data_IF_250765217271
#
_entry.id   IF_250765217271
#
_cell.length_a   1.000
_cell.length_b   1.000
_cell.length_c   1.000
_cell.angle_alpha   90.00
_cell.angle_beta   90.00
_cell.angle_gamma   90.00
#
_symmetry.space_group_name_H-M   'P 1'
#
loop_
_entity.id
_entity.type
_entity.pdbx_description
1 polymer ?
#
# COMPACT_ATOMS: atom_id res chain seq x y z
N UNK A 1 12.61 -3.32 7.20
CA UNK A 1 11.34 -2.91 6.55
C UNK A 1 11.82 -1.25 6.22
N UNK A 2 11.27 -0.62 5.34
CA UNK A 2 11.31 0.25 4.59
C UNK A 2 10.31 1.41 4.48
N UNK A 3 10.18 2.44 5.02
CA UNK A 3 9.41 4.06 4.68
C UNK A 3 9.27 3.93 3.44
N UNK A 4 8.29 4.31 2.54
CA UNK A 4 7.49 4.48 1.39
C UNK A 4 8.57 5.58 0.35
N UNK A 5 9.58 6.54 1.41
CA UNK A 5 10.54 7.59 0.74
C UNK A 5 11.94 6.61 1.11
N UNK A 6 12.27 5.91 1.53
CA UNK A 6 13.46 4.72 1.51
C UNK A 6 13.10 3.68 0.68
N UNK A 7 11.94 3.84 0.06
CA UNK A 7 11.63 2.51 -0.99
C UNK A 7 12.14 3.13 -2.18
N UNK A 8 11.04 4.75 -2.14
CA UNK A 8 11.79 5.68 -3.21
C UNK A 8 13.01 5.46 -3.80
N UNK A 9 13.60 5.36 -3.12
CA UNK A 9 15.21 5.90 -2.87
C UNK A 9 16.15 4.74 -3.74
N UNK A 10 15.41 3.12 -2.79
CA UNK A 10 16.10 1.92 -3.63
C UNK A 10 15.11 1.27 -4.78
N UNK A 11 14.10 1.29 -5.50
CA UNK A 11 13.16 1.45 -6.41
C UNK A 11 12.49 2.08 -7.09
N UNK A 12 13.11 3.15 -7.40
CA UNK A 12 12.15 4.55 -8.30
C UNK A 12 11.57 4.09 -9.47
N UNK A 13 11.93 3.11 -10.31
CA UNK A 13 10.91 2.92 -11.07
C UNK A 13 9.80 1.84 -10.62
N UNK A 14 10.12 1.26 -9.77
CA UNK A 14 8.99 0.60 -9.29
C UNK A 14 8.24 1.29 -8.19
N UNK A 15 8.37 2.20 -7.25
CA UNK A 15 7.97 3.45 -6.57
C UNK A 15 6.73 4.17 -7.48
N UNK A 16 7.90 4.53 -8.63
CA UNK A 16 6.94 5.75 -9.47
C UNK A 16 5.68 5.11 -10.10
N UNK A 17 5.90 3.32 -10.60
CA UNK A 17 5.07 2.69 -11.41
C UNK A 17 3.48 2.53 -9.95
N UNK A 18 3.75 1.81 -9.22
CA UNK A 18 2.96 1.87 -8.12
C UNK A 18 2.40 3.02 -7.80
N UNK A 19 2.98 4.58 -7.46
CA UNK A 19 2.37 5.69 -6.91
C UNK A 19 1.08 5.69 -8.19
N UNK A 20 1.43 5.60 -9.45
CA UNK A 20 0.39 5.97 -10.12
C UNK A 20 -0.55 5.35 -10.46
N UNK A 21 -0.43 3.56 -9.85
CA UNK A 21 -1.82 2.77 -9.74
C UNK A 21 -2.44 2.91 -8.88
N UNK A 22 -1.50 3.43 -7.36
CA UNK A 22 -2.28 3.57 -6.30
C UNK A 22 -3.04 5.12 -5.98
N UNK A 23 -2.88 6.32 -6.93
CA UNK A 23 -3.10 7.71 -6.37
C UNK A 23 -3.82 7.93 -7.73
N UNK A 24 -4.52 6.87 -8.33
CA UNK A 24 -5.01 7.45 -9.96
C UNK A 24 -6.08 8.37 -10.09
N UNK A 25 -7.07 8.42 -8.88
CA UNK A 25 -7.92 9.40 -8.77
C UNK A 25 -7.80 10.45 -8.19
N UNK A 26 -7.17 10.24 -7.47
CA UNK A 26 -7.16 11.68 -6.55
C UNK A 26 -5.45 12.27 -6.04
N UNK A 27 -4.84 12.65 -6.11
CA UNK A 27 -3.12 13.15 -4.95
C UNK A 27 -3.94 12.72 -4.04
N UNK A 28 -2.32 11.84 -3.18
CA UNK A 28 -2.46 11.98 -1.37
C UNK A 28 -3.46 11.23 -1.34
N UNK A 29 -4.83 10.34 -1.78
CA UNK A 29 -5.64 9.65 -1.65
C UNK A 29 -5.77 8.23 -2.54
N UNK A 30 -4.94 7.07 -1.83
CA UNK A 30 -5.27 5.55 -2.69
C UNK A 30 -6.90 4.93 -2.19
N UNK A 31 -6.96 3.93 -2.96
CA UNK A 31 -8.25 2.99 -2.45
C UNK A 31 -7.27 1.24 -2.55
N UNK A 32 -7.37 0.42 -2.20
CA UNK A 32 -6.82 -1.19 -2.16
C UNK A 32 -7.51 -1.64 -1.05
N UNK A 33 -7.63 -2.96 -1.38
CA UNK A 33 -7.74 -4.08 -0.45
C UNK A 33 -6.16 -4.52 0.70
N UNK A 34 -6.69 -4.24 1.76
CA UNK A 34 -5.86 -4.21 2.77
C UNK A 34 -6.14 -6.10 3.50
N UNK A 35 -5.02 -6.58 3.40
CA UNK A 35 -5.18 -8.26 4.25
C UNK A 35 -4.77 -8.05 5.63
N UNK A 36 -4.85 -8.36 6.80
CA UNK A 36 -4.54 -8.39 8.07
C UNK A 36 -5.01 -9.90 8.90
N UNK A 37 -3.79 -10.16 9.82
CA UNK A 37 -4.11 -11.86 10.11
C UNK A 37 -5.35 -11.33 11.64
N UNK A 38 -5.91 -12.19 11.36
CA UNK A 38 -6.95 -12.66 12.93
C UNK A 38 -6.21 -13.19 14.08
N UNK A 39 -6.96 -13.50 15.30
CA UNK A 39 -6.19 -14.05 16.56
C UNK A 39 -5.76 -15.55 15.79
N UNK A 40 -6.88 -15.90 15.13
CA UNK A 40 -6.77 -17.38 14.69
C UNK A 40 -6.04 -17.81 13.58
N UNK A 41 -5.39 -16.71 13.26
CA UNK A 41 -4.16 -16.78 12.19
C UNK A 41 -5.04 -16.89 10.77
N UNK A 42 -5.93 -16.72 10.70
CA UNK A 42 -6.79 -16.34 9.32
C UNK A 42 -6.72 -15.05 8.85
N UNK A 43 -6.31 -15.14 7.43
CA UNK A 43 -6.81 -13.48 6.91
C UNK A 43 -7.76 -12.63 6.81
N UNK A 44 -7.90 -12.12 6.84
CA UNK A 44 -8.83 -10.97 7.01
C UNK A 44 -8.56 -9.41 5.97
N UNK A 45 -9.94 -9.65 4.67
CA UNK A 45 -9.54 -8.93 3.74
C UNK A 45 -10.63 -7.70 3.50
N UNK A 46 -9.96 -6.39 3.54
CA UNK A 46 -10.91 -5.27 3.55
C UNK A 46 -10.39 -4.71 3.01
N UNK A 47 -11.67 -3.45 2.35
CA UNK A 47 -11.08 -2.57 1.50
C UNK A 47 -10.54 -1.19 2.72
N UNK A 48 -9.71 -0.54 1.96
CA UNK A 48 -8.84 0.47 2.71
C UNK A 48 -8.33 2.21 1.87
N UNK A 49 -8.82 2.97 2.66
CA UNK A 49 -7.84 4.34 1.82
C UNK A 49 -6.73 4.18 2.42
N UNK A 50 -5.63 4.50 1.45
CA UNK A 50 -4.36 4.94 1.89
C UNK A 50 -3.83 6.16 1.35
N UNK A 51 -3.71 7.16 2.32
CA UNK A 51 -3.24 8.46 2.43
C UNK A 51 -1.25 8.38 1.93
N UNK A 52 -1.29 9.25 0.92
CA UNK A 52 0.62 9.72 0.98
C UNK A 52 0.47 11.41 1.25
N UNK A 53 1.33 10.78 2.37
CA UNK A 53 2.22 12.31 2.83
C UNK A 53 3.20 12.37 3.30
N UNK A 54 3.63 13.19 3.20
CA UNK A 54 5.36 13.24 3.29
C UNK A 54 6.56 12.21 3.19
N UNK A 55 6.27 12.07 1.87
CA UNK A 55 6.71 10.56 1.37
C UNK A 55 6.60 8.88 2.36
N UNK A 56 5.36 9.40 2.92
CA UNK A 56 5.17 8.12 3.16
C UNK A 56 3.74 7.61 3.32
N UNK A 57 3.28 6.49 3.48
CA UNK A 57 2.21 5.66 3.06
C UNK A 57 1.37 5.91 4.51
N UNK A 58 0.02 5.76 4.78
CA UNK A 58 -0.68 6.15 5.97
C UNK A 58 -2.03 4.89 5.60
N UNK A 59 -2.57 4.43 6.67
CA UNK A 59 -4.24 4.09 6.88
C UNK A 59 -4.74 4.79 8.29
N UNK A 60 -5.67 5.28 8.21
CA UNK A 60 -6.40 5.61 9.07
C UNK A 60 -7.45 5.12 9.24
N UNK A 61 -7.93 4.27 10.55
CA UNK A 61 -8.77 3.16 10.97
C UNK A 61 -9.52 3.53 12.35
N UNK A 62 -11.05 3.13 12.15
CA UNK A 62 -11.86 3.59 13.01
C UNK A 62 -11.38 2.07 14.47
N UNK A 63 -11.26 3.00 15.69
CA UNK A 63 -10.68 1.84 16.70
C UNK A 63 -11.54 0.63 16.82
N UNK A 64 -12.74 0.90 16.79
CA UNK A 64 -13.48 -0.15 16.48
C UNK A 64 -13.76 -1.48 15.68
N UNK A 65 -13.02 -1.01 14.51
CA UNK A 65 -13.31 -1.85 13.39
C UNK A 65 -12.02 -2.98 13.91
N UNK A 66 -12.50 -4.37 12.80
CA UNK A 66 -12.18 -5.74 13.43
C UNK A 66 -10.37 -5.39 12.79
N UNK A 67 -9.91 -5.40 11.57
CA UNK A 67 -8.45 -4.75 11.25
C UNK A 67 -7.57 -4.28 11.97
N UNK A 68 -8.45 -3.10 12.52
CA UNK A 68 -7.76 -2.18 13.75
C UNK A 68 -6.96 -2.57 14.95
N UNK A 69 -7.86 -3.90 15.73
CA UNK A 69 -7.53 -5.01 16.50
C UNK A 69 -6.24 -5.49 15.78
N UNK A 70 -7.05 -5.87 14.87
CA UNK A 70 -5.83 -7.12 14.00
C UNK A 70 -4.31 -6.49 13.78
N UNK A 71 -4.10 -4.83 13.54
CA UNK A 71 -2.73 -4.40 13.51
C UNK A 71 -2.54 -3.95 14.63
N UNK A 72 -2.98 -4.10 15.78
CA UNK A 72 -2.45 -3.73 16.86
C UNK A 72 -1.96 -4.63 17.89
N UNK A 73 -2.28 -5.80 17.27
CA UNK A 73 -1.73 -7.21 17.54
C UNK A 73 -1.02 -7.83 16.58
N UNK A 74 -0.72 -8.03 15.85
CA UNK A 74 0.25 -8.28 15.01
C UNK A 74 0.16 -7.33 13.41
N UNK A 75 1.04 -6.25 13.50
CA UNK A 75 1.37 -5.25 12.41
C UNK A 75 1.54 -5.93 11.11
N UNK A 76 1.91 -7.51 10.23
CA UNK A 76 1.76 -7.70 9.33
C UNK A 76 0.54 -7.43 8.66
N UNK A 77 0.99 -6.80 7.41
CA UNK A 77 -0.20 -6.59 6.57
C UNK A 77 0.62 -7.31 4.66
N UNK A 78 -0.98 -7.29 3.97
CA UNK A 78 -0.79 -7.35 2.59
C UNK A 78 -1.69 -6.75 2.03
N UNK A 79 -1.28 -5.81 1.00
CA UNK A 79 -1.92 -4.71 0.00
C UNK A 79 -2.05 -4.50 -1.18
N UNK A 80 -3.11 -4.96 -1.71
CA UNK A 80 -2.99 -4.51 -3.59
C UNK A 80 -4.00 -3.55 -3.65
N UNK A 81 -3.65 -2.72 -4.63
CA UNK A 81 -4.36 -1.53 -5.09
C UNK A 81 -5.73 -1.70 -5.68
N UNK A 82 -6.52 -1.03 -5.80
CA UNK A 82 -7.67 -1.51 -6.76
C UNK A 82 -7.60 -1.17 -7.99
N UNK A 83 -8.14 -2.78 -8.45
CA UNK A 83 -7.88 -2.70 -10.02
C UNK A 83 -8.33 -1.23 -10.88
N UNK A 84 -7.09 -1.25 -12.07
CA UNK A 84 -7.74 -0.40 -13.23
C UNK A 84 -9.00 -0.30 -13.60
N UNK A 85 -9.95 0.83 -13.96
CA UNK A 85 -11.38 0.60 -14.30
C UNK A 85 -11.12 -0.02 -15.86
N UNK A 86 -12.12 -0.96 -16.42
CA UNK A 86 -12.16 -1.03 -17.82
C UNK A 86 -11.53 0.05 -18.72
N UNK A 87 -11.02 -0.35 -19.79
CA UNK A 87 -10.53 0.63 -20.79
C UNK A 87 -9.19 1.38 -20.23
N UNK A 88 -8.68 1.09 -18.83
CA UNK A 88 -7.61 2.46 -18.73
C UNK A 88 -5.95 1.06 -18.27
N UNK A 89 -5.33 1.89 -18.90
CA UNK A 89 -4.02 1.08 -18.99
C UNK A 89 -3.90 0.04 -17.42
N UNK A 90 -4.06 -1.28 -18.06
CA UNK A 90 -4.06 -2.24 -16.72
C UNK A 90 -2.50 -2.18 -16.28
N UNK A 91 -2.57 -2.96 -15.26
CA UNK A 91 -1.65 -3.03 -13.73
C UNK A 91 -1.96 -2.70 -12.52
N UNK A 92 -0.96 -3.84 -11.76
CA UNK A 92 -1.66 -4.44 -10.26
C UNK A 92 0.00 -3.60 -9.39
N UNK A 93 -0.92 -2.63 -8.43
CA UNK A 93 0.47 -2.86 -7.23
C UNK A 93 0.17 -3.77 -6.22
N UNK A 94 0.93 -4.57 -5.47
CA UNK A 94 0.93 -5.08 -4.02
C UNK A 94 2.31 -4.49 -3.39
N UNK A 95 1.95 -4.75 -2.04
CA UNK A 95 2.60 -4.49 -1.22
C UNK A 95 2.42 -5.29 0.08
N UNK A 96 3.45 -5.62 0.88
CA UNK A 96 3.49 -5.74 1.91
C UNK A 96 4.68 -5.20 2.92
N UNK A 97 4.32 -5.10 4.20
CA UNK A 97 4.80 -5.27 5.35
C UNK A 97 4.55 -5.26 6.91
N UNK A 98 4.68 -4.33 7.30
CA UNK A 98 4.15 -3.77 8.85
C UNK A 98 3.99 -2.60 9.39
N UNK A 99 2.65 -2.50 9.49
CA UNK A 99 1.74 -1.15 9.95
C UNK A 99 2.51 -0.84 11.26
N UNK A 100 2.83 0.18 11.18
CA UNK A 100 3.28 0.70 13.26
C UNK A 100 2.52 1.85 13.21
N UNK A 101 2.20 2.07 14.60
CA UNK A 101 0.80 2.89 14.94
C UNK A 101 1.74 4.28 15.12
N UNK A 102 1.24 4.99 15.11
CA UNK A 102 1.48 6.76 14.77
C UNK A 102 0.81 7.33 16.29
N UNK A 103 1.41 7.96 17.12
CA UNK A 103 0.98 8.55 18.30
C UNK A 103 1.22 9.93 18.28
N UNK A 104 2.52 10.37 17.15
CA UNK A 104 2.60 11.73 17.21
C UNK A 104 1.46 12.47 16.62
N UNK A 105 0.98 13.28 17.14
CA UNK A 105 0.13 14.32 17.27
C UNK A 105 1.11 15.54 15.82
N UNK A 106 1.89 15.74 16.06
CA UNK A 106 2.76 16.82 15.15
C UNK A 106 2.33 15.76 13.20
N UNK A 107 2.68 14.25 13.65
CA UNK A 107 2.35 13.71 12.09
C UNK A 107 0.43 14.13 11.72
N UNK A 108 0.13 13.87 12.45
CA UNK A 108 -0.91 13.96 12.11
C UNK A 108 -1.83 15.85 11.51
N UNK A 109 -1.17 16.50 12.39
CA UNK A 109 -1.20 17.57 11.79
C UNK A 109 -0.59 18.05 10.29
N UNK A 110 0.42 17.37 10.13
CA UNK A 110 1.24 17.98 9.33
C UNK A 110 0.69 16.85 7.81
N UNK A 111 -0.01 15.59 8.41
CA UNK A 111 -1.14 14.68 7.17
C UNK A 111 -2.17 15.29 6.64
N UNK A 112 -2.88 15.98 7.65
CA UNK A 112 -3.76 17.04 7.60
C UNK A 112 -3.54 18.80 7.08
N UNK A 113 -2.46 19.02 7.10
CA UNK A 113 -1.85 20.41 6.22
C UNK A 113 -1.75 20.00 4.62
N UNK A 114 -1.27 18.82 4.40
CA UNK A 114 -0.54 18.48 2.83
C UNK A 114 -1.55 17.96 2.61
N UNK A 115 -2.82 17.47 2.56
CA UNK A 115 -3.67 16.81 2.24
C UNK A 115 -5.41 16.88 2.47
N UNK A 116 -5.32 17.37 3.88
CA UNK A 116 -6.52 18.17 4.22
C UNK A 116 -7.40 17.00 4.81
N UNK A 117 -6.90 15.67 5.08
CA UNK A 117 -7.04 14.16 5.80
C UNK A 117 -6.47 14.60 7.02
N UNK A 118 -7.80 14.27 7.71
CA UNK A 118 -8.08 14.58 9.52
C UNK A 118 -8.19 13.10 10.08
N UNK A 119 -6.98 12.93 11.24
CA UNK A 119 -7.44 11.69 11.93
C UNK A 119 -8.54 12.14 12.92
N UNK A 120 -9.05 11.86 12.67
CA UNK A 120 -10.76 11.94 14.41
C UNK A 120 -10.61 11.14 15.60
N UNK A 121 -10.98 11.85 16.24
CA UNK A 121 -11.72 11.08 17.75
C UNK A 121 -11.80 9.49 17.93
N UNK A 122 -11.34 8.44 18.06
CA UNK A 122 -11.49 7.27 18.11
C UNK A 122 -10.86 6.15 16.77
N UNK A 123 -10.18 7.30 15.98
CA UNK A 123 -9.44 6.30 15.00
C UNK A 123 -7.58 6.23 15.63
N UNK A 124 -7.85 5.40 14.64
CA UNK A 124 -5.88 4.78 14.64
C UNK A 124 -5.19 5.49 13.61
N UNK A 125 -4.37 5.77 13.61
CA UNK A 125 -2.97 6.10 12.25
C UNK A 125 -2.43 5.40 12.60
N UNK A 126 -1.54 4.58 11.30
CA UNK A 126 -0.74 3.22 11.02
C UNK A 126 -0.02 3.77 9.50
N UNK A 127 1.52 4.26 9.76
CA UNK A 127 2.05 4.20 8.78
C UNK A 127 2.71 2.54 8.33
N UNK A 128 2.73 2.33 6.85
CA UNK A 128 2.76 1.52 6.22
C UNK A 128 3.99 1.31 5.93
N UNK A 129 5.03 0.39 6.69
CA UNK A 129 5.93 0.11 6.71
C UNK A 129 6.57 -1.12 5.30
N UNK A 130 7.01 -1.23 4.44
CA UNK A 130 7.19 -2.14 3.42
C UNK A 130 8.39 -3.10 3.28
N UNK A 131 8.12 -4.19 3.55
CA UNK A 131 9.22 -5.56 3.11
C UNK A 131 9.16 -5.76 1.82
N UNK A 132 8.38 -5.63 1.13
CA UNK A 132 8.30 -6.04 -0.49
C UNK A 132 7.04 -4.90 -1.40
N UNK A 133 7.65 -5.11 -2.21
CA UNK A 133 6.68 -4.68 -3.62
C UNK A 133 6.84 -4.69 -5.03
N UNK A 134 5.59 -5.08 -5.31
CA UNK A 134 5.76 -6.02 -6.61
C UNK A 134 4.70 -4.72 -7.75
N UNK A 135 5.20 -4.93 -8.60
CA UNK A 135 4.20 -3.87 -9.67
C UNK A 135 4.12 -4.70 -10.60
N UNK A 136 2.71 -4.97 -11.58
CA UNK A 136 2.90 -5.94 -12.72
C UNK A 136 2.33 -4.98 -13.70
N UNK A 137 2.78 -4.86 -14.98
CA UNK A 137 2.44 -3.78 -15.96
C UNK A 137 2.22 -4.92 -17.16
N UNK A 138 0.95 -4.43 -18.13
CA UNK A 138 0.84 -5.44 -19.23
C UNK A 138 1.81 -4.40 -20.25
N UNK A 139 2.02 -5.36 -20.75
CA UNK A 139 3.46 -4.13 -21.87
C UNK A 139 2.73 -5.18 -23.25
N UNK A 140 2.05 -4.36 -24.32
CA UNK A 140 1.87 -4.50 -25.84
C UNK A 140 3.17 -5.18 -26.57
N UNK A 141 2.83 -6.51 -26.55
CA UNK A 141 4.06 -6.81 -27.55
C UNK A 141 3.12 -7.38 -29.23
N UNK A 142 3.17 -6.25 -29.95
CA UNK A 142 2.55 -6.58 -31.14
C UNK A 142 0.90 -6.33 -31.08
N UNK A 143 0.05 -6.05 -32.12
CA UNK A 143 -1.31 -5.91 -32.28
C UNK A 143 -2.11 -6.98 -31.27
N UNK A 144 -1.63 -8.30 -31.11
CA UNK A 144 -2.80 -9.05 -30.68
C UNK A 144 -2.21 -9.54 -28.93
N UNK A 145 -1.10 -9.31 -28.96
CA UNK A 145 -0.25 -10.19 -27.69
C UNK A 145 0.10 -9.39 -26.49
N UNK A 146 -0.63 -9.25 -25.04
CA UNK A 146 0.04 -8.25 -23.95
C UNK A 146 0.80 -9.51 -23.14
N UNK A 147 2.18 -9.06 -22.59
CA UNK A 147 2.98 -9.50 -21.76
C UNK A 147 3.20 -9.18 -20.61
N UNK A 148 2.52 -9.69 -19.40
CA UNK A 148 2.92 -9.07 -18.15
C UNK A 148 4.49 -9.37 -17.65
N UNK A 149 4.66 -7.88 -17.23
CA UNK A 149 6.20 -7.64 -16.70
C UNK A 149 5.85 -7.49 -15.07
N UNK A 150 6.58 -8.34 -14.35
CA UNK A 150 6.74 -8.05 -13.33
C UNK A 150 8.25 -7.41 -12.67
N UNK A 151 7.96 -6.02 -11.68
CA UNK A 151 8.49 -5.22 -10.94
C UNK A 151 8.68 -5.85 -9.59
N UNK A 152 9.99 -7.03 -9.18
CA UNK A 152 9.62 -6.96 -7.86
C UNK A 152 11.31 -6.10 -7.10
N UNK A 153 10.49 -5.92 -5.94
CA UNK A 153 11.35 -5.70 -4.51
C UNK A 153 11.07 -6.22 -3.54
N UNK A 154 12.48 -6.93 -2.28
CA UNK A 154 13.35 -6.71 -3.26
C UNK A 154 13.84 -7.62 -4.25
N UNK A 155 15.03 -7.12 -4.93
CA UNK A 155 15.14 -8.80 -6.28
C UNK A 155 15.10 -10.04 -5.93
N UNK A 156 15.94 -10.07 -4.86
CA UNK A 156 16.25 -11.93 -4.58
C UNK A 156 14.71 -12.36 -4.28
N UNK A 157 13.87 -12.08 -3.81
CA UNK A 157 12.49 -12.63 -3.41
C UNK A 157 12.24 -13.01 -5.34
N UNK A 158 12.93 -13.28 -6.05
CA UNK A 158 12.10 -13.90 -7.61
C UNK A 158 12.84 -15.42 -7.26
N UNK A 159 14.03 -15.37 -6.47
CA UNK A 159 13.77 -16.82 -6.51
C UNK A 159 13.20 -17.88 -5.36
N UNK A 160 12.45 -17.28 -4.65
CA UNK A 160 11.31 -18.22 -3.71
C UNK A 160 10.01 -18.47 -4.36
N UNK A 161 9.96 -18.27 -5.27
CA UNK A 161 8.23 -18.37 -6.06
C UNK A 161 8.42 -18.92 -7.08
N UNK A 162 9.39 -19.95 -7.22
CA UNK A 162 9.69 -20.74 -8.63
C UNK A 162 10.08 -22.17 -7.71
N UNK A 163 9.91 -22.75 -6.88
CA UNK A 163 10.44 -23.48 -5.84
C UNK A 163 8.85 -24.57 -5.81
#
# INVERSE_FOLDING_TARGET
MKSWSEFKGAAPELAAAGEKLLLRKRPHLGWAFIATLRKDGAPRLHPISVVQAQDRLYVIIPHSSPKCADLLRDGRYALQAFPPPEGEPGGELYLAGVAERIQDAGVCQAIEAETGVRVEAGEVLFELLLECAMVTCLVAEGAAAERSVHLIWPADRRRAQTG
#
